data_IF_530283494938
#
_entry.id   IF_530283494938
#
_cell.length_a   1.000
_cell.length_b   1.000
_cell.length_c   1.000
_cell.angle_alpha   90.00
_cell.angle_beta   90.00
_cell.angle_gamma   90.00
#
_symmetry.space_group_name_H-M   'P 1'
#
loop_
_entity.id
_entity.type
_entity.pdbx_description
1 polymer ?
#
# COMPACT_ATOMS: atom_id res chain seq x y z
N UNK A 1 -1.37 10.12 8.87
CA UNK A 1 -0.86 9.84 7.29
C UNK A 1 -0.03 9.22 7.43
N UNK A 2 -0.42 8.05 6.59
CA UNK A 2 0.52 7.23 5.94
C UNK A 2 0.58 7.76 4.35
N UNK A 3 1.88 7.45 3.76
CA UNK A 3 2.31 7.59 2.30
C UNK A 3 2.15 5.71 1.63
N UNK A 4 1.36 5.73 0.40
CA UNK A 4 1.20 4.31 0.16
C UNK A 4 2.00 4.50 -1.08
N UNK A 5 3.05 3.90 -1.78
CA UNK A 5 3.64 3.34 -3.19
C UNK A 5 3.31 2.25 -3.40
N UNK A 6 2.44 2.21 -4.42
CA UNK A 6 2.31 0.82 -5.14
C UNK A 6 3.56 0.81 -6.35
N UNK A 7 4.10 -0.51 -6.46
CA UNK A 7 4.92 -0.32 -7.69
C UNK A 7 4.38 -1.64 -8.44
N UNK A 8 4.25 -1.36 -10.04
CA UNK A 8 3.44 -3.04 -10.59
C UNK A 8 4.60 -2.38 -12.02
N UNK A 9 4.16 -3.75 -13.04
CA UNK A 9 4.24 -3.22 -14.08
C UNK A 9 2.72 -2.51 -14.92
N UNK A 10 3.27 -1.87 -16.02
CA UNK A 10 2.72 -1.14 -16.79
C UNK A 10 1.45 -2.30 -17.70
N UNK A 11 0.27 -1.28 -17.85
CA UNK A 11 -0.57 -1.74 -18.82
C UNK A 11 -2.34 -2.25 -18.30
N UNK A 12 -2.12 -1.91 -16.86
CA UNK A 12 -3.30 -1.78 -16.03
C UNK A 12 -4.35 -0.77 -16.51
N UNK A 13 -5.77 -0.98 -17.04
CA UNK A 13 -6.50 -0.12 -16.93
C UNK A 13 -6.77 1.42 -15.86
N UNK A 14 -6.94 2.15 -15.82
CA UNK A 14 -7.15 3.04 -15.27
C UNK A 14 -8.17 2.59 -13.80
N UNK A 15 -9.60 2.15 -14.54
CA UNK A 15 -9.84 1.71 -13.68
C UNK A 15 -9.64 0.78 -12.48
N UNK A 16 -8.77 -0.30 -13.11
CA UNK A 16 -7.82 -0.81 -12.20
C UNK A 16 -7.27 -0.17 -11.46
N UNK A 17 -6.40 0.73 -11.86
CA UNK A 17 -5.88 1.47 -10.64
C UNK A 17 -6.66 1.83 -9.38
N UNK A 18 -7.74 2.24 -10.05
CA UNK A 18 -8.81 2.78 -8.73
C UNK A 18 -9.37 2.16 -8.01
N UNK A 19 -9.39 0.68 -8.70
CA UNK A 19 -9.49 -0.23 -7.69
C UNK A 19 -9.35 -0.23 -6.52
N UNK A 20 -8.01 -0.39 -7.04
CA UNK A 20 -6.44 -0.54 -6.24
C UNK A 20 -6.38 0.34 -5.33
N UNK A 21 -6.61 1.53 -5.37
CA UNK A 21 -6.25 2.48 -4.56
C UNK A 21 -7.39 2.66 -3.84
N UNK A 22 -8.49 2.67 -4.02
CA UNK A 22 -9.78 2.54 -2.98
C UNK A 22 -9.76 1.43 -2.35
N UNK A 23 -9.19 -0.17 -2.54
CA UNK A 23 -9.01 -1.22 -1.37
C UNK A 23 -8.21 -0.87 -0.87
N UNK A 24 -7.15 -0.49 -0.82
CA UNK A 24 -5.75 -0.19 -0.06
C UNK A 24 -5.95 1.08 1.04
N UNK A 25 -6.95 2.03 0.67
CA UNK A 25 -7.63 2.85 1.57
C UNK A 25 -8.41 2.84 2.46
N UNK A 26 -9.76 1.94 1.74
CA UNK A 26 -10.43 1.17 2.95
C UNK A 26 -9.83 -0.19 3.88
N UNK A 27 -8.76 -0.67 3.37
CA UNK A 27 -8.01 -1.49 4.31
C UNK A 27 -7.31 -0.94 5.14
N UNK A 28 -6.60 0.27 5.06
CA UNK A 28 -6.02 1.66 6.11
C UNK A 28 -7.10 1.69 6.86
N UNK A 29 -7.92 2.54 6.65
CA UNK A 29 -8.81 2.74 7.28
C UNK A 29 -9.81 1.97 8.63
N UNK A 30 -10.12 0.38 8.35
CA UNK A 30 -10.23 -0.40 8.87
C UNK A 30 -9.19 -0.72 9.80
N UNK A 31 -8.37 -0.91 9.47
CA UNK A 31 -6.86 -1.76 10.05
C UNK A 31 -5.81 -0.38 11.04
N UNK A 32 -5.77 0.59 10.62
CA UNK A 32 -5.34 1.66 11.40
C UNK A 32 -6.40 2.71 11.46
N UNK A 33 -7.40 2.93 11.74
CA UNK A 33 -8.41 3.91 12.13
C UNK A 33 -8.22 4.98 11.69
N UNK A 34 -7.89 4.88 10.04
CA UNK A 34 -7.04 6.27 9.30
C UNK A 34 -8.49 6.76 8.86
N UNK A 35 -8.61 8.34 9.26
CA UNK A 35 -9.87 9.09 8.78
C UNK A 35 -9.93 8.98 7.25
N UNK A 36 -11.48 8.83 6.65
CA UNK A 36 -11.47 8.65 5.71
C UNK A 36 -10.68 9.83 4.43
N UNK A 37 -10.43 10.80 4.82
CA UNK A 37 -9.88 11.97 3.99
C UNK A 37 -8.13 12.22 4.22
N UNK A 38 -7.71 11.08 5.00
CA UNK A 38 -6.31 10.84 4.88
C UNK A 38 -5.78 10.02 4.14
N UNK A 39 -5.36 10.32 2.74
CA UNK A 39 -5.09 9.77 1.53
C UNK A 39 -4.06 10.42 0.62
N UNK A 40 -2.75 9.45 0.79
CA UNK A 40 -1.74 10.21 -0.11
C UNK A 40 -1.02 8.58 -0.58
N UNK A 41 -1.27 8.49 -1.67
CA UNK A 41 -1.13 7.14 -2.61
C UNK A 41 0.00 7.66 -3.67
N UNK A 42 0.78 7.23 -4.28
CA UNK A 42 1.33 7.45 -5.69
C UNK A 42 1.38 5.75 -6.43
N UNK A 43 1.17 5.93 -7.47
CA UNK A 43 1.41 4.55 -8.21
C UNK A 43 2.89 4.66 -9.08
N UNK A 44 3.72 3.75 -8.89
CA UNK A 44 4.56 3.62 -10.12
C UNK A 44 4.80 2.56 -10.90
N UNK A 45 4.04 3.00 -12.11
CA UNK A 45 4.11 1.72 -13.27
C UNK A 45 5.45 1.79 -13.82
N UNK A 46 6.20 0.55 -14.02
CA UNK A 46 7.43 0.11 -14.91
C UNK A 46 7.06 -0.20 -15.97
N UNK A 47 7.86 -0.42 -17.06
CA UNK A 47 7.85 -1.13 -18.04
C UNK A 47 8.48 -2.10 -17.51
N UNK A 48 7.82 -3.23 -18.75
CA UNK A 48 7.69 -4.39 -18.75
C UNK A 48 8.64 -5.04 -18.39
N UNK A 49 9.29 -5.61 -18.12
CA UNK A 49 11.24 -6.44 -17.46
C UNK A 49 11.40 -5.17 -16.60
N UNK A 50 11.05 -4.05 -15.79
CA UNK A 50 11.95 -3.18 -15.49
C UNK A 50 11.58 -3.60 -13.81
N UNK A 51 10.53 -4.45 -13.31
CA UNK A 51 10.22 -4.74 -12.29
C UNK A 51 10.37 -6.33 -11.84
N UNK A 52 11.64 -6.41 -11.44
CA UNK A 52 12.36 -8.14 -11.39
C UNK A 52 11.86 -8.55 -9.81
N UNK A 53 11.51 -9.68 -9.62
CA UNK A 53 10.75 -10.54 -8.62
C UNK A 53 10.93 -12.21 -8.54
N UNK A 54 10.88 -12.85 -7.47
CA UNK A 54 11.50 -14.05 -7.80
C UNK A 54 9.71 -14.68 -7.20
N UNK A 55 9.88 -15.96 -8.36
CA UNK A 55 8.14 -16.13 -8.37
C UNK A 55 7.98 -16.91 -7.31
N UNK A 56 9.22 -17.06 -6.59
CA UNK A 56 8.92 -18.28 -5.31
C UNK A 56 9.20 -18.16 -4.11
N UNK A 57 10.13 -17.70 -3.83
CA UNK A 57 10.81 -17.27 -2.60
C UNK A 57 9.60 -16.24 -1.53
N UNK A 58 9.28 -17.25 -0.39
CA UNK A 58 8.66 -16.76 0.36
C UNK A 58 7.29 -16.58 0.59
N UNK A 59 6.79 -17.40 -0.75
CA UNK A 59 5.36 -17.73 -1.12
C UNK A 59 5.22 -17.36 -2.61
N UNK A 60 4.21 -17.35 -3.15
CA UNK A 60 3.80 -17.32 -4.48
C UNK A 60 3.15 -19.03 -4.93
N UNK A 61 3.23 -19.35 -5.87
CA UNK A 61 3.59 -18.61 -7.39
C UNK A 61 3.27 -17.25 -7.68
N UNK A 62 3.58 -16.54 -8.08
CA UNK A 62 4.03 -14.76 -7.98
C UNK A 62 3.54 -14.81 -9.88
N UNK A 63 2.12 -14.01 -10.25
CA UNK A 63 2.04 -13.76 -11.77
C UNK A 63 2.82 -12.68 -12.22
N UNK A 64 2.57 -12.12 -14.00
CA UNK A 64 3.22 -10.57 -14.18
C UNK A 64 2.18 -9.58 -13.51
N UNK A 65 1.31 -9.78 -12.92
CA UNK A 65 0.10 -9.15 -11.99
C UNK A 65 0.84 -8.80 -10.42
N UNK A 66 2.43 -9.15 -10.66
CA UNK A 66 2.69 -9.38 -8.95
C UNK A 66 2.78 -7.14 -8.74
N UNK A 67 2.79 -6.66 -7.65
CA UNK A 67 3.12 -5.31 -7.38
C UNK A 67 3.26 -5.39 -5.65
N UNK A 68 4.21 -4.56 -5.38
CA UNK A 68 4.87 -3.79 -4.37
C UNK A 68 4.02 -2.82 -3.43
N UNK A 69 3.35 -3.19 -2.19
CA UNK A 69 2.82 -2.22 -1.45
C UNK A 69 3.55 -1.70 -0.68
N UNK A 70 3.92 -0.26 -0.64
CA UNK A 70 4.83 0.02 0.72
C UNK A 70 4.46 1.13 1.22
N UNK A 71 4.16 1.45 2.91
CA UNK A 71 3.21 2.00 3.49
C UNK A 71 4.13 2.49 4.21
N UNK A 72 4.46 4.10 4.37
CA UNK A 72 5.55 4.59 5.05
C UNK A 72 4.46 5.56 6.09
N UNK A 73 4.73 5.22 7.86
CA UNK A 73 3.82 5.77 8.53
C UNK A 73 4.63 6.07 9.68
N UNK A 74 3.88 7.11 10.69
CA UNK A 74 3.95 6.40 12.54
C UNK A 74 3.97 5.16 13.09
N UNK A 75 4.51 5.29 13.75
CA UNK A 75 4.63 3.79 14.43
C UNK A 75 3.52 3.37 14.79
N UNK A 76 3.22 2.18 14.64
CA UNK A 76 1.96 0.99 15.23
C UNK A 76 2.46 -0.05 15.69
N UNK A 77 1.92 -0.86 15.93
CA UNK A 77 1.64 -2.08 16.46
C UNK A 77 1.74 -3.24 16.06
N UNK A 78 2.47 -4.26 16.45
CA UNK A 78 2.89 -5.57 15.68
C UNK A 78 1.17 -6.24 15.20
N UNK A 79 0.38 -6.20 16.00
CA UNK A 79 -0.72 -6.40 15.71
C UNK A 79 -1.63 -5.68 14.67
N UNK A 80 -1.26 -4.31 15.17
CA UNK A 80 -1.97 -3.41 13.68
C UNK A 80 -1.62 -3.49 12.30
N UNK A 81 -0.38 -3.85 12.57
CA UNK A 81 0.50 -4.25 11.26
C UNK A 81 0.02 -5.49 10.56
N UNK A 82 0.09 -6.58 11.34
CA UNK A 82 -1.28 -7.96 11.05
C UNK A 82 -2.12 -7.72 10.84
N UNK A 83 -3.01 -6.97 11.38
CA UNK A 83 -4.78 -6.84 10.75
C UNK A 83 -4.02 -6.18 9.23
N UNK A 84 -3.53 -4.72 9.13
CA UNK A 84 -3.21 -4.42 7.92
C UNK A 84 -2.89 -5.31 6.55
N UNK A 85 -1.92 -6.29 7.01
CA UNK A 85 -1.34 -7.18 6.03
C UNK A 85 -2.91 -7.85 5.36
N UNK A 86 -3.43 -8.47 6.37
CA UNK A 86 -4.49 -9.22 5.52
C UNK A 86 -5.94 -8.40 5.27
N UNK A 87 -6.10 -7.47 6.19
CA UNK A 87 -7.06 -5.99 5.41
C UNK A 87 -6.88 -5.98 3.93
N UNK A 88 -5.60 -5.60 3.69
CA UNK A 88 -5.08 -5.16 2.36
C UNK A 88 -5.24 -6.02 1.02
N UNK A 89 -5.07 -7.44 1.36
CA UNK A 89 -4.85 -8.33 0.69
C UNK A 89 -6.24 -8.72 0.34
N UNK A 90 -6.60 -8.84 1.55
CA UNK A 90 -8.51 -9.09 1.13
C UNK A 90 -9.05 -8.05 0.56
N UNK A 91 -9.04 -7.06 0.67
CA UNK A 91 -9.69 -5.89 -0.27
C UNK A 91 -9.37 -5.98 -1.12
N UNK A 92 -7.79 -5.90 -1.78
CA UNK A 92 -7.13 -6.25 -2.86
C UNK A 92 -8.08 -7.59 -3.82
N UNK A 93 -8.25 -8.22 -3.00
CA UNK A 93 -8.43 -9.64 -3.83
C UNK A 93 -10.42 -8.88 -4.26
N UNK A 94 -10.92 -9.40 -3.40
CA UNK A 94 -12.35 -8.63 -2.99
C UNK A 94 -12.70 -7.85 -4.39
N UNK A 95 -12.03 -6.64 -4.44
CA UNK A 95 -12.57 -5.60 -5.41
C UNK A 95 -11.70 -5.63 -6.30
N UNK A 96 -10.47 -5.62 -6.54
CA UNK A 96 -9.41 -5.65 -7.57
C UNK A 96 -9.19 -7.07 -8.25
N UNK A 97 -9.46 -8.05 -7.78
CA UNK A 97 -8.94 -9.25 -8.40
C UNK A 97 -8.11 -10.00 -7.95
N UNK A 98 -7.23 -9.13 -7.31
CA UNK A 98 -5.42 -9.16 -7.53
C UNK A 98 -5.49 -10.67 -6.27
N UNK A 99 -4.51 -11.21 -7.09
CA UNK A 99 -4.38 -12.98 -6.89
C UNK A 99 -3.07 -12.77 -5.00
N UNK A 100 -3.37 -13.02 -4.17
CA UNK A 100 -3.18 -12.72 -2.74
C UNK A 100 -1.52 -12.98 -3.03
N UNK A 101 -0.78 -14.17 -3.98
CA UNK A 101 0.10 -14.76 -4.12
C UNK A 101 1.13 -12.88 -4.31
N UNK A 102 0.10 -12.65 -5.17
CA UNK A 102 0.90 -11.17 -6.02
C UNK A 102 1.19 -10.06 -5.35
N UNK A 103 0.42 -9.92 -4.13
CA UNK A 103 1.28 -8.72 -3.26
C UNK A 103 1.83 -8.97 -1.79
N UNK A 104 3.18 -7.96 -2.33
CA UNK A 104 4.04 -8.10 -1.79
C UNK A 104 3.98 -6.66 -0.68
N UNK A 105 4.08 -6.51 0.72
CA UNK A 105 3.72 -5.72 1.33
C UNK A 105 4.77 -5.16 2.52
N UNK A 106 5.07 -3.86 2.33
CA UNK A 106 6.16 -3.27 3.43
C UNK A 106 5.30 -2.23 4.38
N UNK A 107 6.35 -2.02 5.40
CA UNK A 107 5.63 -0.86 6.37
C UNK A 107 7.19 -0.40 6.49
N UNK A 108 7.30 0.57 6.79
CA UNK A 108 8.04 1.36 7.47
C UNK A 108 7.22 2.29 8.63
N UNK A 109 6.84 2.10 9.55
CA UNK A 109 6.30 2.63 10.29
C UNK A 109 7.01 2.87 11.69
N UNK A 110 8.26 4.20 11.40
CA UNK A 110 9.03 4.20 12.21
C UNK A 110 8.79 5.72 12.43
N UNK A 111 8.62 6.51 11.95
CA UNK A 111 8.25 7.87 11.88
C UNK A 111 7.37 8.54 13.01
N UNK A 112 7.39 9.65 13.52
CA UNK A 112 6.53 10.63 14.31
C UNK A 112 5.72 11.21 13.47
N UNK A 113 4.74 11.97 14.28
CA UNK A 113 3.92 13.08 13.87
C UNK A 113 4.79 14.13 14.16
N UNK A 114 6.15 14.09 14.23
CA UNK A 114 7.24 15.31 14.16
C UNK A 114 7.87 14.88 13.21
N UNK A 115 7.97 14.04 12.62
CA UNK A 115 8.66 13.57 11.22
C UNK A 115 8.54 14.29 9.53
N UNK A 116 7.02 14.96 9.89
CA UNK A 116 6.29 15.30 8.31
C UNK A 116 5.51 16.57 8.66
N UNK A 117 5.24 16.90 7.57
CA UNK A 117 4.39 18.13 7.41
C UNK A 117 3.71 17.37 6.09
N UNK A 118 2.01 18.05 6.43
CA UNK A 118 1.19 17.98 5.77
C UNK A 118 0.92 19.12 4.52
N UNK A 119 1.84 20.40 4.45
CA UNK A 119 1.75 21.45 3.56
C UNK A 119 2.42 22.30 4.45
N UNK A 120 2.63 23.56 3.92
CA UNK A 120 3.15 24.84 4.21
C UNK A 120 4.20 25.18 5.22
N UNK A 121 4.60 24.12 5.12
CA UNK A 121 5.96 23.81 5.97
C UNK A 121 5.60 23.97 7.75
N UNK A 122 4.44 23.04 7.98
CA UNK A 122 4.01 22.83 9.40
C UNK A 122 4.53 21.90 9.50
N UNK A 123 4.49 21.48 10.80
CA UNK A 123 5.16 20.35 11.41
C UNK A 123 3.37 19.72 11.67
N UNK A 124 2.59 18.46 10.98
CA UNK A 124 2.13 17.32 11.56
C UNK A 124 1.44 17.72 12.86
N UNK A 125 2.88 17.93 13.86
CA UNK A 125 2.33 17.72 15.45
C UNK A 125 1.81 19.11 16.02
N UNK A 126 1.83 19.76 14.65
CA UNK A 126 1.33 21.58 15.52
C UNK A 126 -0.40 21.85 14.88
N UNK A 127 -0.70 20.44 14.25
CA UNK A 127 -2.06 20.83 12.99
C UNK A 127 -3.20 19.84 14.72
#
# INVERSE_FOLDING_TARGET
MPLVTVTLTKGKSQQYIDQVSVSINNALIESYLLPPGDLFQRFIQLEPGSLIYDRHYGGGPRSDDFMIVEVKSDARRRDEKNAAFESIVEHLSKSAGVRPEDVLIIFDARSTIEDFSLGNGISANKL
#
